data_IF_660859031783
#
_entry.id   IF_660859031783
#
_cell.length_a   1.000
_cell.length_b   1.000
_cell.length_c   1.000
_cell.angle_alpha   90.00
_cell.angle_beta   90.00
_cell.angle_gamma   90.00
#
_symmetry.space_group_name_H-M   'P 1'
#
loop_
_entity.id
_entity.type
_entity.pdbx_description
1 polymer ?
#
# COMPACT_ATOMS: atom_id res chain seq x y z
N UNK A 1 11.37 5.01 -9.13
CA UNK A 1 12.13 4.49 -10.42
C UNK A 1 11.13 4.88 -11.49
N UNK A 2 9.55 4.25 -11.25
CA UNK A 2 8.83 4.74 -12.36
C UNK A 2 8.53 5.92 -12.28
N UNK A 3 8.62 7.51 -11.17
CA UNK A 3 8.25 8.51 -11.60
C UNK A 3 9.19 9.12 -13.19
N UNK A 4 10.26 8.58 -12.72
CA UNK A 4 11.74 9.18 -14.29
C UNK A 4 10.82 8.75 -15.39
N UNK A 5 10.65 7.27 -15.90
CA UNK A 5 10.17 6.69 -16.78
C UNK A 5 9.04 7.07 -17.10
N UNK A 6 8.17 8.60 -16.47
CA UNK A 6 6.81 9.16 -16.55
C UNK A 6 6.79 10.25 -16.44
N UNK A 7 8.12 10.71 -16.61
CA UNK A 7 8.35 12.27 -16.24
C UNK A 7 7.61 13.04 -15.21
N UNK A 8 7.40 12.66 -14.02
CA UNK A 8 6.90 12.64 -13.14
C UNK A 8 7.63 13.24 -11.92
N UNK A 9 7.81 14.34 -11.40
CA UNK A 9 8.76 15.21 -10.21
C UNK A 9 8.43 13.73 -9.16
N UNK A 10 9.86 13.48 -8.40
CA UNK A 10 9.76 13.08 -7.17
C UNK A 10 9.60 13.46 -5.95
N UNK A 11 9.94 12.63 -4.89
CA UNK A 11 9.78 12.87 -4.11
C UNK A 11 7.94 13.33 -3.15
N UNK A 12 7.91 14.24 -2.00
CA UNK A 12 6.28 14.34 -1.36
C UNK A 12 5.30 15.35 -2.50
N UNK A 13 4.70 14.65 -4.13
CA UNK A 13 4.21 15.72 -4.29
C UNK A 13 3.14 15.49 -4.46
N UNK A 14 2.02 16.43 -4.52
CA UNK A 14 0.58 16.64 -4.51
C UNK A 14 -0.34 15.73 -5.27
N UNK A 15 0.19 15.34 -6.35
CA UNK A 15 -0.29 14.10 -7.13
C UNK A 15 0.26 12.84 -7.54
N UNK A 16 1.11 12.25 -6.24
CA UNK A 16 2.06 11.10 -6.94
C UNK A 16 1.35 10.24 -7.86
N UNK A 17 0.59 10.05 -7.75
CA UNK A 17 -0.19 8.38 -8.88
C UNK A 17 -0.34 9.13 -10.29
N UNK A 18 0.43 8.33 -10.80
CA UNK A 18 0.21 7.84 -12.69
C UNK A 18 -0.79 7.21 -13.19
N UNK A 19 -1.68 6.86 -11.85
CA UNK A 19 -3.00 5.99 -12.83
C UNK A 19 -3.98 6.95 -12.33
N UNK A 20 -4.26 7.73 -11.41
CA UNK A 20 -5.46 8.65 -11.04
C UNK A 20 -4.80 9.86 -9.87
N UNK A 21 -6.11 10.56 -9.91
CA UNK A 21 -5.60 11.83 -9.38
C UNK A 21 -5.87 11.88 -7.98
N UNK A 22 -5.31 10.71 -7.08
CA UNK A 22 -4.92 11.06 -6.13
C UNK A 22 -4.48 12.12 -4.95
N UNK A 23 -5.41 12.86 -4.68
CA UNK A 23 -4.76 13.82 -3.55
C UNK A 23 -3.77 13.66 -2.63
N UNK A 24 -2.51 13.60 -2.24
CA UNK A 24 -1.54 12.62 -1.31
C UNK A 24 -1.47 13.89 0.03
N UNK A 25 -2.00 15.15 -0.46
CA UNK A 25 -1.98 16.21 1.11
C UNK A 25 -3.61 16.36 1.39
N UNK A 26 -4.75 15.42 0.77
CA UNK A 26 -5.93 15.77 1.65
C UNK A 26 -6.78 15.07 2.70
N UNK A 27 -5.92 15.66 4.00
CA UNK A 27 -6.96 14.22 4.91
C UNK A 27 -8.04 14.21 4.94
N UNK A 28 -9.13 15.17 4.85
CA UNK A 28 -10.85 14.53 4.68
C UNK A 28 -10.90 13.64 3.66
N UNK A 29 -10.67 13.82 2.26
CA UNK A 29 -10.80 12.62 2.02
C UNK A 29 -10.44 11.54 1.31
N UNK A 30 -9.18 10.96 2.13
CA UNK A 30 -8.64 10.05 1.75
C UNK A 30 -9.52 8.97 3.13
N UNK A 31 -10.36 9.09 3.66
CA UNK A 31 -10.72 8.15 4.67
C UNK A 31 -12.51 7.76 4.25
N UNK A 32 -13.12 9.43 3.39
CA UNK A 32 -14.51 9.19 2.64
C UNK A 32 -14.59 8.59 1.12
N UNK A 33 -13.32 9.06 0.39
CA UNK A 33 -13.50 8.86 -1.20
C UNK A 33 -12.76 7.76 -1.36
N UNK A 34 -13.24 6.47 -1.66
CA UNK A 34 -12.96 5.06 -2.28
C UNK A 34 -12.26 5.65 -3.83
N UNK A 35 -13.31 5.90 -4.49
CA UNK A 35 -12.72 5.92 -5.69
C UNK A 35 -11.86 7.25 -6.15
N UNK A 36 -10.83 7.14 -6.75
CA UNK A 36 -10.47 8.98 -7.93
C UNK A 36 -10.57 8.92 -8.87
N UNK A 37 -10.47 10.36 -9.34
CA UNK A 37 -10.93 10.24 -10.72
C UNK A 37 -9.37 9.73 -11.74
N UNK A 38 -9.38 8.33 -12.82
CA UNK A 38 -8.67 8.30 -13.33
C UNK A 38 -8.03 9.16 -14.44
N UNK A 39 -6.38 9.22 -14.99
CA UNK A 39 -5.75 9.48 -14.87
C UNK A 39 -5.31 9.61 -16.70
N UNK A 40 -5.86 9.77 -17.57
CA UNK A 40 -6.22 9.45 -18.91
C UNK A 40 -5.22 9.77 -19.85
N UNK A 41 -4.09 11.41 -19.36
CA UNK A 41 -2.98 11.68 -19.63
C UNK A 41 -1.84 11.91 -19.03
N UNK A 42 -0.46 12.37 -19.44
CA UNK A 42 0.21 12.71 -18.27
C UNK A 42 0.67 13.90 -19.50
N UNK A 43 0.13 14.93 -19.38
CA UNK A 43 0.41 16.60 -19.96
C UNK A 43 1.66 17.25 -19.14
N UNK A 44 2.86 16.63 -19.70
CA UNK A 44 3.89 18.18 -19.23
C UNK A 44 3.43 19.44 -18.35
N UNK A 45 3.97 19.78 -17.61
CA UNK A 45 3.27 21.33 -17.20
C UNK A 45 1.73 20.93 -16.43
N UNK A 46 1.34 19.82 -16.30
CA UNK A 46 -0.12 19.51 -15.60
C UNK A 46 0.36 18.54 -14.25
N UNK A 47 -0.23 19.06 -12.78
CA UNK A 47 0.20 18.47 -11.73
C UNK A 47 1.40 17.95 -11.59
N UNK A 48 1.80 17.07 -11.29
CA UNK A 48 3.47 16.68 -11.03
C UNK A 48 4.07 16.08 -11.94
N UNK A 49 3.63 16.82 -13.24
CA UNK A 49 4.47 15.55 -14.91
C UNK A 49 5.16 17.08 -15.27
N UNK A 50 6.42 17.01 -14.70
CA UNK A 50 7.48 17.81 -15.25
C UNK A 50 8.24 17.44 -16.72
N UNK A 51 8.40 16.24 -17.34
CA UNK A 51 8.85 15.97 -18.53
C UNK A 51 8.28 14.96 -19.09
N UNK A 52 8.30 14.89 -20.74
CA UNK A 52 7.56 14.31 -21.04
C UNK A 52 8.02 12.46 -20.57
N UNK A 53 6.94 11.46 -20.97
CA UNK A 53 7.00 10.42 -20.47
C UNK A 53 7.57 9.43 -21.53
N UNK A 54 8.75 8.89 -21.02
CA UNK A 54 9.55 7.74 -21.89
C UNK A 54 9.43 6.47 -22.28
N UNK A 55 8.56 6.31 -21.58
CA UNK A 55 7.27 4.53 -21.71
C UNK A 55 5.66 4.99 -20.99
N UNK A 56 4.50 4.60 -22.08
CA UNK A 56 3.78 4.36 -22.49
C UNK A 56 2.84 3.93 -20.85
N UNK A 57 2.10 4.77 -20.22
CA UNK A 57 1.47 3.98 -18.99
C UNK A 57 1.04 3.08 -18.81
N UNK A 58 0.80 1.74 -19.99
CA UNK A 58 0.42 0.40 -20.23
C UNK A 58 1.60 -0.16 -20.39
N UNK A 59 2.57 0.44 -20.47
CA UNK A 59 3.63 -0.65 -20.67
C UNK A 59 4.59 -0.62 -19.46
N UNK A 60 3.90 0.14 -18.49
CA UNK A 60 4.70 0.15 -16.92
C UNK A 60 4.26 -1.45 -16.55
N UNK A 61 5.37 -2.27 -15.73
CA UNK A 61 4.48 -3.30 -14.98
C UNK A 61 5.14 -2.96 -13.73
N UNK A 62 4.01 -3.38 -12.82
CA UNK A 62 4.51 -3.12 -11.15
C UNK A 62 5.33 -4.16 -10.80
N UNK A 63 6.09 -4.44 -10.10
CA UNK A 63 6.55 -4.93 -9.27
C UNK A 63 5.85 -6.17 -8.28
N UNK A 64 4.69 -6.66 -8.28
CA UNK A 64 3.69 -7.24 -7.37
C UNK A 64 4.38 -6.87 -6.31
N UNK A 65 5.24 -8.13 -6.06
CA UNK A 65 5.87 -8.26 -4.83
C UNK A 65 6.40 -7.27 -3.88
N UNK A 66 7.13 -5.91 -4.31
CA UNK A 66 7.85 -5.10 -3.84
C UNK A 66 6.74 -4.51 -2.96
N UNK A 67 5.42 -4.09 -4.06
CA UNK A 67 4.48 -3.49 -3.66
C UNK A 67 3.74 -3.69 -2.58
N UNK A 68 3.28 -5.00 -2.59
CA UNK A 68 2.72 -5.88 -1.61
C UNK A 68 3.36 -6.09 -0.32
N UNK A 69 4.73 -6.37 -0.34
CA UNK A 69 5.88 -6.34 0.78
C UNK A 69 5.84 -4.35 0.97
N UNK A 70 5.90 -3.54 1.00
CA UNK A 70 6.22 -1.81 1.04
C UNK A 70 4.78 -2.04 1.86
N UNK A 71 3.39 -2.35 1.52
CA UNK A 71 2.49 -2.40 1.50
C UNK A 71 2.07 -2.99 3.33
N UNK A 72 2.55 -3.97 3.39
CA UNK A 72 2.14 -4.82 4.84
C UNK A 72 3.19 -4.50 5.60
N UNK A 73 5.04 -3.85 5.02
CA UNK A 73 5.96 -2.81 6.49
C UNK A 73 5.48 -1.90 6.54
N UNK A 74 4.59 -1.22 5.77
CA UNK A 74 3.77 0.53 6.39
C UNK A 74 2.52 0.13 7.46
N UNK A 75 1.76 -1.08 7.04
CA UNK A 75 0.61 -1.30 7.60
C UNK A 75 0.89 -2.27 9.25
N UNK A 76 1.61 -3.24 9.60
CA UNK A 76 2.68 -3.32 10.43
C UNK A 76 3.35 -2.50 11.18
N UNK A 77 3.57 -1.35 10.60
CA UNK A 77 4.32 -0.29 11.22
C UNK A 77 3.47 0.69 12.07
N UNK A 78 1.80 1.00 11.39
CA UNK A 78 0.53 1.35 11.33
C UNK A 78 0.23 1.27 12.93
N UNK A 79 0.18 -0.48 13.12
CA UNK A 79 -0.40 -0.79 14.00
C UNK A 79 -0.16 -0.70 15.89
N UNK A 80 -1.21 -0.58 16.38
CA UNK A 80 -1.01 -0.14 18.01
C UNK A 80 -0.43 -1.16 18.43
N UNK A 81 0.92 -0.67 19.00
CA UNK A 81 1.50 -1.51 20.28
C UNK A 81 1.06 -2.23 21.03
N UNK A 82 0.10 -1.47 21.86
CA UNK A 82 -0.96 -2.22 22.97
C UNK A 82 -1.63 -3.09 22.66
N UNK A 83 -2.59 -3.38 21.21
CA UNK A 83 -3.59 -3.97 21.06
C UNK A 83 -2.89 -4.96 20.94
N UNK A 84 -4.36 -6.26 21.28
CA UNK A 84 -4.29 -7.35 21.30
C UNK A 84 -3.91 -8.16 19.41
N UNK A 85 -3.72 -7.76 18.34
CA UNK A 85 -3.52 -7.74 17.12
C UNK A 85 -2.26 -7.62 17.10
N UNK A 86 -0.96 -6.79 17.82
CA UNK A 86 0.30 -7.13 18.29
C UNK A 86 0.47 -7.79 18.99
N UNK A 87 0.30 -8.08 19.97
CA UNK A 87 0.24 -9.21 20.90
C UNK A 87 0.09 -10.40 20.08
N UNK A 88 -0.58 -10.86 19.41
CA UNK A 88 -0.70 -12.46 18.33
C UNK A 88 0.27 -12.09 17.52
N UNK A 89 0.76 -11.28 17.07
CA UNK A 89 1.90 -11.42 15.96
C UNK A 89 3.52 -11.59 16.76
N UNK A 90 3.25 -11.02 17.61
CA UNK A 90 4.88 -11.59 18.71
C UNK A 90 4.42 -12.86 19.16
N UNK A 91 3.59 -13.41 19.39
CA UNK A 91 3.19 -14.60 19.70
C UNK A 91 3.00 -15.74 18.55
N UNK A 92 2.88 -15.50 17.40
CA UNK A 92 3.18 -15.97 16.41
C UNK A 92 3.95 -16.47 15.55
N UNK A 93 5.12 -15.43 15.85
CA UNK A 93 6.93 -16.07 15.45
C UNK A 93 7.63 -16.24 16.48
N UNK A 94 7.64 -16.82 17.39
CA UNK A 94 8.22 -17.02 18.52
C UNK A 94 9.66 -17.14 18.39
N UNK A 95 9.95 -17.41 17.07
CA UNK A 95 11.61 -17.76 16.43
C UNK A 95 12.24 -16.27 15.93
N UNK A 96 11.38 -15.38 16.06
CA UNK A 96 11.88 -13.77 15.94
C UNK A 96 12.32 -13.41 17.16
N UNK A 97 13.74 -12.20 16.89
CA UNK A 97 13.96 -11.53 18.54
C UNK A 97 12.99 -10.74 18.75
N UNK A 98 12.89 -10.48 20.26
CA UNK A 98 12.15 -9.46 20.55
C UNK A 98 12.00 -7.99 19.66
N UNK A 99 13.70 -7.72 19.57
CA UNK A 99 13.97 -6.63 19.16
C UNK A 99 13.41 -6.23 17.64
N UNK A 100 13.87 -7.65 17.10
CA UNK A 100 12.92 -7.81 15.73
C UNK A 100 11.50 -7.33 15.92
N UNK A 101 10.90 -7.85 16.58
CA UNK A 101 9.45 -7.61 17.00
C UNK A 101 8.93 -6.17 17.72
N UNK A 102 10.10 -5.76 18.25
CA UNK A 102 9.30 -4.48 18.29
C UNK A 102 10.19 -3.46 17.75
N UNK A 103 11.32 -3.73 16.86
CA UNK A 103 11.44 -2.59 15.57
C UNK A 103 10.48 -3.24 14.61
N UNK A 104 9.61 -4.36 14.60
CA UNK A 104 8.86 -4.22 13.08
C UNK A 104 8.95 -5.15 11.82
N UNK A 105 10.30 -5.42 12.08
CA UNK A 105 11.76 -5.93 11.33
C UNK A 105 10.53 -7.59 10.89
N UNK A 106 9.76 -7.87 9.46
CA UNK A 106 9.37 -9.20 9.35
C UNK A 106 9.81 -9.12 7.81
N UNK A 107 10.42 -10.26 7.74
CA UNK A 107 10.77 -11.25 6.04
C UNK A 107 9.23 -11.13 5.63
N UNK A 108 9.42 -11.02 3.87
CA UNK A 108 8.46 -11.42 3.13
C UNK A 108 8.06 -12.49 3.32
N UNK A 109 8.25 -13.57 3.47
CA UNK A 109 7.76 -14.99 4.17
C UNK A 109 7.19 -14.91 5.16
N UNK A 110 6.88 -14.49 6.33
CA UNK A 110 6.50 -14.46 7.47
C UNK A 110 5.32 -13.55 7.57
N UNK A 111 5.64 -12.29 6.94
CA UNK A 111 4.43 -11.44 6.50
C UNK A 111 3.45 -11.97 5.63
N UNK A 112 3.56 -12.90 4.44
CA UNK A 112 2.77 -13.62 3.88
C UNK A 112 1.91 -14.96 4.46
N UNK A 113 2.76 -15.69 5.64
CA UNK A 113 2.18 -16.77 6.73
C UNK A 113 1.00 -15.51 7.22
N UNK A 114 1.59 -14.74 7.84
CA UNK A 114 0.53 -13.38 8.83
C UNK A 114 -1.21 -13.32 7.95
N UNK A 115 -0.84 -13.14 6.69
CA UNK A 115 -1.68 -12.90 5.93
C UNK A 115 -2.92 -13.74 5.72
N UNK A 116 -2.06 -15.14 5.68
CA UNK A 116 -3.49 -16.21 5.54
C UNK A 116 -3.58 -16.89 6.89
N UNK A 117 -3.61 -16.28 7.70
CA UNK A 117 -3.81 -16.53 8.61
C UNK A 117 -5.07 -16.25 9.21
N UNK A 118 -6.07 -16.80 9.30
CA UNK A 118 -7.83 -16.44 9.78
C UNK A 118 -7.56 -15.97 11.40
N UNK A 119 -7.29 -16.05 12.08
CA UNK A 119 -7.24 -15.97 13.62
C UNK A 119 -6.42 -14.33 13.63
N UNK A 120 -5.39 -14.02 13.09
CA UNK A 120 -5.18 -13.15 12.86
C UNK A 120 -5.83 -12.26 11.93
N UNK A 121 -6.96 -12.08 10.91
CA UNK A 121 -7.56 -11.50 10.33
C UNK A 121 -8.65 -11.31 11.60
N UNK A 122 -9.07 -11.83 12.33
CA UNK A 122 -10.20 -11.81 13.24
C UNK A 122 -9.79 -11.05 14.07
N UNK A 123 -8.72 -11.10 14.57
CA UNK A 123 -7.73 -10.07 15.60
C UNK A 123 -8.15 -8.57 15.34
N UNK A 124 -8.77 -8.39 13.51
CA UNK A 124 -7.93 -7.16 13.22
C UNK A 124 -9.84 -7.03 13.04
N UNK A 125 -10.99 -7.87 12.94
CA UNK A 125 -12.71 -7.60 12.82
C UNK A 125 -12.72 -6.56 13.79
N UNK A 126 -12.30 -6.77 15.21
CA UNK A 126 -12.88 -6.99 16.41
C UNK A 126 -12.99 -5.46 16.93
N UNK A 127 -12.64 -4.37 16.29
CA UNK A 127 -13.09 -3.08 16.47
C UNK A 127 -12.94 -2.08 15.29
N UNK A 128 -14.28 -2.03 14.10
CA UNK A 128 -13.99 -0.83 13.04
C UNK A 128 -14.53 0.31 14.24
N UNK A 129 -13.69 1.28 14.69
CA UNK A 129 -13.95 2.83 14.77
C UNK A 129 -13.09 3.37 15.34
N UNK A 130 -11.90 4.03 14.87
CA UNK A 130 -12.12 5.28 13.68
C UNK A 130 -11.25 5.29 12.80
N UNK A 131 -11.15 5.21 11.52
CA UNK A 131 -10.81 6.20 10.64
C UNK A 131 -9.16 5.86 10.00
N UNK A 132 -8.99 5.25 9.54
CA UNK A 132 -8.08 5.20 7.75
C UNK A 132 -7.32 4.01 7.33
N UNK A 133 -6.68 3.47 8.71
CA UNK A 133 -6.22 2.62 8.13
C UNK A 133 -5.97 1.34 7.15
N UNK A 134 -7.26 0.66 7.71
CA UNK A 134 -7.88 -0.15 7.26
C UNK A 134 -8.10 -0.06 5.56
N UNK A 135 -8.44 0.94 5.14
CA UNK A 135 -8.84 1.59 3.94
C UNK A 135 -8.35 1.90 2.88
N UNK A 136 -6.86 1.97 3.26
CA UNK A 136 -5.88 2.34 2.77
C UNK A 136 -5.02 1.40 2.11
N UNK A 137 -5.38 0.06 3.11
CA UNK A 137 -5.04 -1.73 2.55
C UNK A 137 -5.65 -2.29 1.51
N UNK A 138 -6.64 -2.10 2.01
CA UNK A 138 -8.24 -2.28 1.22
C UNK A 138 -7.98 -2.00 -0.04
N UNK A 139 -7.72 -0.60 -0.33
CA UNK A 139 -7.99 0.00 -1.45
C UNK A 139 -6.38 0.12 -2.03
N UNK A 140 -5.05 -0.17 -1.52
CA UNK A 140 -4.14 -0.53 -2.46
C UNK A 140 -4.55 -1.77 -3.07
N UNK A 141 -4.74 -2.62 -1.72
CA UNK A 141 -4.99 -4.22 -2.60
C UNK A 141 -5.62 -4.55 -3.49
N UNK A 142 -6.38 -3.79 -3.30
CA UNK A 142 -7.55 -3.45 -5.00
C UNK A 142 -7.02 -3.07 -6.09
N UNK A 143 -6.17 -2.23 -6.02
CA UNK A 143 -5.39 -1.30 -6.86
C UNK A 143 -4.34 -2.42 -7.91
N UNK A 144 -3.89 -3.34 -6.58
CA UNK A 144 -2.51 -4.10 -7.52
C UNK A 144 -3.10 -5.44 -7.84
N UNK A 145 -4.67 -5.71 -7.20
CA UNK A 145 -5.02 -6.78 -7.85
C UNK A 145 -5.80 -6.49 -9.06
N UNK A 146 -6.77 -5.39 -9.46
CA UNK A 146 -7.21 -5.22 -10.48
C UNK A 146 -6.56 -5.08 -11.92
N UNK A 147 -5.17 -4.90 -11.63
CA UNK A 147 -4.35 -4.71 -12.81
C UNK A 147 -3.44 -6.40 -13.45
N UNK A 148 -3.65 -7.52 -12.03
CA UNK A 148 -3.41 -8.80 -12.70
C UNK A 148 -4.23 -9.15 -12.48
N UNK A 149 -5.43 -9.75 -13.31
CA UNK A 149 -6.78 -10.34 -12.94
C UNK A 149 -5.24 -11.76 -12.99
N UNK A 150 -5.70 -12.48 -11.88
CA UNK A 150 -4.85 -14.23 -11.72
C UNK A 150 -5.64 -14.69 -13.01
N UNK A 151 -4.57 -14.91 -14.32
CA UNK A 151 -4.41 -16.01 -15.13
C UNK A 151 -4.64 -17.38 -14.65
N UNK A 152 -5.93 -17.54 -14.40
CA UNK A 152 -6.50 -18.89 -13.65
C UNK A 152 -6.62 -19.69 -15.57
N UNK A 153 -5.89 -20.11 -15.47
CA UNK A 153 -6.20 -21.33 -16.94
C UNK A 153 -7.03 -22.27 -16.25
#
# INVERSE_FOLDING_TARGET
MVNFLLGQQSGFTKYPCFLCYWYSRDRNQHWIREKWPPRECLKVGDKNVINNPLVHTNRIILPPLHIKLGLMKQFINALDKDRYCFKYIRNYFPEISEEKKKARIFEGPQIRKLLWDNSFKDSMKRRRRKRGRLSLMLFLISLVIKRHPTTKN
#
